data_IF_070343853428
#
_entry.id   IF_070343853428
#
_cell.length_a   1.000
_cell.length_b   1.000
_cell.length_c   1.000
_cell.angle_alpha   90.00
_cell.angle_beta   90.00
_cell.angle_gamma   90.00
#
_symmetry.space_group_name_H-M   'P 1'
#
loop_
_entity.id
_entity.type
_entity.pdbx_description
1 polymer ?
#
# COMPACT_ATOMS: atom_id res chain seq x y z
N UNK A 1 -25.68 19.34 -10.52
CA UNK A 1 -23.89 19.40 -10.24
C UNK A 1 -23.67 18.71 -8.66
N UNK A 2 -23.09 17.64 -8.86
CA UNK A 2 -23.21 16.58 -7.39
C UNK A 2 -21.72 17.38 -7.06
N UNK A 3 -22.31 17.74 -5.87
CA UNK A 3 -21.88 18.83 -5.24
C UNK A 3 -21.35 17.90 -4.01
N UNK A 4 -19.78 18.09 -3.64
CA UNK A 4 -19.56 17.87 -2.39
C UNK A 4 -20.17 18.32 -1.19
N UNK A 5 -21.03 17.25 -0.35
CA UNK A 5 -21.64 17.25 0.38
C UNK A 5 -20.80 18.34 1.30
N UNK A 6 -21.97 19.53 2.23
CA UNK A 6 -21.16 20.22 3.74
C UNK A 6 -20.28 19.50 4.43
N UNK A 7 -20.12 18.82 4.71
CA UNK A 7 -19.35 17.47 5.68
C UNK A 7 -18.37 16.41 4.72
N UNK A 8 -18.29 16.54 3.91
CA UNK A 8 -17.42 15.52 3.04
C UNK A 8 -15.66 15.81 3.66
N UNK A 9 -15.37 16.84 3.50
CA UNK A 9 -13.96 17.13 4.09
C UNK A 9 -13.56 16.91 5.39
N UNK A 10 -14.96 16.87 6.34
CA UNK A 10 -14.91 16.23 8.06
C UNK A 10 -14.52 15.24 7.83
N UNK A 11 -15.62 14.38 7.54
CA UNK A 11 -15.71 12.61 7.00
C UNK A 11 -14.64 12.31 6.33
N UNK A 12 -14.18 12.13 5.39
CA UNK A 12 -12.65 12.38 5.11
C UNK A 12 -11.32 12.44 6.02
N UNK A 13 -11.89 13.45 6.92
CA UNK A 13 -10.09 14.26 7.34
C UNK A 13 -10.60 12.66 8.57
N UNK A 14 -11.72 12.54 9.46
CA UNK A 14 -11.67 11.65 9.69
C UNK A 14 -11.54 9.60 9.52
N UNK A 15 -11.75 9.52 9.05
CA UNK A 15 -11.49 8.27 8.04
C UNK A 15 -9.69 8.23 8.13
N UNK A 16 -9.22 9.20 7.17
CA UNK A 16 -7.57 9.43 7.07
C UNK A 16 -7.19 8.84 8.70
N UNK A 17 -7.89 9.51 9.33
CA UNK A 17 -7.35 10.20 11.14
C UNK A 17 -7.18 8.45 11.81
N UNK A 18 -8.69 8.01 11.45
CA UNK A 18 -8.80 6.73 12.01
C UNK A 18 -8.11 5.61 11.60
N UNK A 19 -7.92 5.21 10.23
CA UNK A 19 -6.98 4.60 9.15
C UNK A 19 -5.73 4.87 9.67
N UNK A 20 -5.28 6.16 9.58
CA UNK A 20 -4.08 6.10 10.23
C UNK A 20 -3.80 5.66 11.79
N UNK A 21 -4.61 5.92 12.87
CA UNK A 21 -4.50 5.54 13.88
C UNK A 21 -4.26 4.05 13.81
N UNK A 22 -5.32 3.51 12.85
CA UNK A 22 -5.56 2.04 13.30
C UNK A 22 -3.96 1.30 12.81
N UNK A 23 -3.31 1.72 11.77
CA UNK A 23 -2.09 1.69 11.41
C UNK A 23 -0.93 1.52 12.32
N UNK A 24 -0.75 2.85 12.86
CA UNK A 24 0.21 2.79 13.79
C UNK A 24 0.19 2.36 15.32
N UNK A 25 -1.59 1.91 15.74
CA UNK A 25 -1.42 1.30 16.69
C UNK A 25 -1.45 -0.38 16.78
N UNK A 26 -1.56 -1.00 15.19
CA UNK A 26 -1.26 -2.07 15.22
C UNK A 26 -0.14 -2.26 14.87
N UNK A 27 0.85 -1.47 14.53
CA UNK A 27 2.51 -1.56 14.47
C UNK A 27 2.85 -2.13 15.77
N UNK A 28 2.18 -0.90 16.64
CA UNK A 28 2.99 -0.73 17.50
C UNK A 28 2.71 -1.79 18.70
N UNK A 29 1.45 -2.65 18.84
CA UNK A 29 1.27 -3.48 19.50
C UNK A 29 1.76 -4.28 18.48
N UNK A 30 1.84 -5.36 17.88
CA UNK A 30 2.64 -6.56 16.79
C UNK A 30 4.05 -6.14 17.32
N UNK A 31 4.81 -5.06 17.18
CA UNK A 31 6.30 -5.16 17.47
C UNK A 31 6.42 -5.32 18.75
N UNK A 32 5.75 -5.04 19.82
CA UNK A 32 5.69 -5.24 21.56
C UNK A 32 5.05 -7.00 21.89
N UNK A 33 4.29 -7.47 20.56
CA UNK A 33 4.45 -8.97 20.84
C UNK A 33 5.03 -9.74 20.31
N UNK A 34 6.01 -9.30 19.16
CA UNK A 34 6.80 -9.95 18.32
C UNK A 34 8.17 -9.40 18.56
N UNK A 35 8.25 -9.00 19.71
CA UNK A 35 9.73 -8.11 20.34
C UNK A 35 10.59 -7.76 19.14
N UNK A 36 10.08 -7.04 18.40
CA UNK A 36 10.86 -6.69 17.15
C UNK A 36 11.44 -5.04 17.36
N UNK A 37 13.13 -4.66 16.80
CA UNK A 37 13.01 -4.02 17.21
C UNK A 37 12.98 -2.49 16.65
N UNK A 38 12.59 -1.16 17.09
CA UNK A 38 12.24 -0.12 16.44
C UNK A 38 12.78 0.52 15.61
N UNK A 39 12.58 -0.13 13.80
CA UNK A 39 12.93 -0.02 12.86
C UNK A 39 12.55 1.95 12.64
N UNK A 40 13.79 2.51 12.08
CA UNK A 40 13.33 3.83 11.69
C UNK A 40 12.58 3.86 10.19
N UNK A 41 11.30 4.54 11.28
CA UNK A 41 10.12 4.90 9.61
C UNK A 41 10.85 5.77 8.35
N UNK A 42 11.98 6.06 8.49
CA UNK A 42 12.66 6.98 7.18
C UNK A 42 13.56 6.76 6.71
N UNK A 43 14.37 5.62 7.46
CA UNK A 43 15.44 4.78 7.32
C UNK A 43 15.73 3.91 5.93
N UNK A 44 15.67 4.05 4.91
CA UNK A 44 15.57 2.60 4.03
C UNK A 44 16.72 1.30 4.29
N UNK A 45 16.12 0.63 4.83
CA UNK A 45 16.94 -0.49 5.59
C UNK A 45 16.39 -1.73 4.84
N UNK A 46 17.28 -1.60 3.94
CA UNK A 46 17.53 -2.64 2.90
C UNK A 46 18.65 -3.65 4.12
N UNK A 47 17.78 -5.01 3.65
CA UNK A 47 18.35 -6.51 5.04
C UNK A 47 19.67 -6.69 3.86
N UNK A 48 19.44 -6.20 3.18
CA UNK A 48 20.82 -6.40 2.31
C UNK A 48 20.88 -6.13 0.36
N UNK A 49 21.89 -5.80 -0.44
CA UNK A 49 22.33 -5.44 -1.04
C UNK A 49 21.15 -5.97 -2.38
N UNK A 50 20.90 -7.34 -2.13
CA UNK A 50 19.61 -7.83 -2.92
C UNK A 50 18.60 -7.28 -2.98
N UNK A 51 17.90 -7.17 -2.03
CA UNK A 51 16.61 -6.18 -1.55
C UNK A 51 16.42 -4.97 -1.76
N UNK A 52 17.96 -4.45 -2.06
CA UNK A 52 17.97 -3.11 -3.34
C UNK A 52 17.68 -3.15 -4.24
N UNK A 53 18.20 -3.86 -4.83
CA UNK A 53 17.98 -4.56 -6.38
C UNK A 53 17.06 -4.70 -6.98
N UNK A 54 15.99 -5.57 -6.11
CA UNK A 54 14.74 -6.06 -6.18
C UNK A 54 13.76 -5.13 -6.35
N UNK A 55 14.09 -3.98 -5.46
CA UNK A 55 12.91 -3.02 -5.30
C UNK A 55 13.08 -1.90 -6.15
N UNK A 56 14.63 -1.80 -6.76
CA UNK A 56 14.94 -0.78 -7.62
C UNK A 56 14.36 -1.51 -8.74
N UNK A 57 14.40 -2.68 -9.31
CA UNK A 57 13.48 -3.40 -10.48
C UNK A 57 12.38 -3.22 -10.37
N UNK A 58 11.35 -3.60 -9.28
CA UNK A 58 10.42 -3.85 -9.34
C UNK A 58 9.53 -1.94 -9.81
N UNK A 59 10.66 -1.35 -9.05
CA UNK A 59 10.46 0.52 -9.52
C UNK A 59 10.34 0.65 -11.24
N UNK A 60 11.22 0.07 -12.00
CA UNK A 60 11.56 0.87 -12.92
C UNK A 60 11.05 -0.49 -13.72
N UNK A 61 10.29 -1.68 -13.55
CA UNK A 61 9.09 -2.35 -14.34
C UNK A 61 7.92 -1.35 -13.99
N UNK A 62 7.38 -0.80 -12.82
CA UNK A 62 5.99 -0.18 -12.80
C UNK A 62 6.26 1.25 -13.32
N UNK A 63 7.40 2.07 -13.34
CA UNK A 63 7.34 3.28 -14.16
C UNK A 63 7.25 3.06 -15.75
N UNK A 64 8.41 1.79 -16.04
CA UNK A 64 7.96 1.56 -17.60
C UNK A 64 6.42 1.06 -18.15
N UNK A 65 5.72 0.37 -17.56
CA UNK A 65 4.61 -0.56 -17.75
C UNK A 65 3.95 1.11 -17.46
N UNK A 66 3.86 1.70 -16.42
CA UNK A 66 3.09 2.93 -16.77
C UNK A 66 2.76 4.10 -17.75
N UNK A 67 4.36 4.01 -18.43
CA UNK A 67 4.78 4.53 -19.31
C UNK A 67 4.43 4.30 -20.54
N UNK A 68 3.98 2.93 -20.69
CA UNK A 68 3.62 2.18 -21.78
C UNK A 68 1.82 2.52 -21.63
N UNK A 69 1.26 2.53 -20.51
CA UNK A 69 -0.11 2.60 -20.22
C UNK A 69 -0.34 3.68 -20.36
N UNK A 70 0.37 4.74 -20.03
CA UNK A 70 -0.40 6.35 -20.49
C UNK A 70 -0.48 6.31 -22.00
N UNK A 71 0.70 5.93 -22.55
CA UNK A 71 1.17 6.30 -24.44
C UNK A 71 -0.22 5.21 -25.17
N UNK A 72 -0.54 4.03 -24.26
CA UNK A 72 -1.96 3.06 -24.71
C UNK A 72 -2.99 4.02 -24.60
N UNK A 73 -3.25 4.56 -23.84
CA UNK A 73 -4.16 5.38 -23.24
C UNK A 73 -4.76 6.62 -24.22
N UNK A 74 -3.84 7.67 -24.57
CA UNK A 74 -3.76 9.29 -24.73
C UNK A 74 -3.72 8.75 -26.07
N UNK A 75 -3.98 7.57 -26.89
CA UNK A 75 -4.10 7.48 -28.52
C UNK A 75 -5.95 6.85 -28.22
N UNK A 76 -6.46 6.36 -27.44
CA UNK A 76 -7.48 5.98 -27.47
C UNK A 76 -8.81 6.95 -27.01
N UNK A 77 -9.88 6.74 -27.34
CA UNK A 77 -10.91 7.97 -26.44
C UNK A 77 -10.88 7.62 -25.35
N UNK A 78 -11.08 8.60 -24.53
CA UNK A 78 -11.61 8.55 -23.02
C UNK A 78 -11.75 8.05 -23.03
N UNK A 79 -13.28 7.30 -23.30
CA UNK A 79 -14.11 6.74 -23.13
C UNK A 79 -13.84 5.23 -23.11
N UNK A 80 -13.03 5.04 -23.78
CA UNK A 80 -12.64 3.68 -24.39
C UNK A 80 -10.91 3.20 -23.62
N UNK A 81 -10.37 4.03 -22.69
CA UNK A 81 -9.65 3.92 -22.15
C UNK A 81 -9.34 2.47 -20.81
N UNK A 82 -8.26 2.32 -21.12
CA UNK A 82 -8.01 0.45 -20.23
C UNK A 82 -7.92 0.57 -18.91
N UNK A 83 -8.81 0.37 -17.86
CA UNK A 83 -8.75 0.59 -16.99
C UNK A 83 -7.89 -0.05 -16.40
N UNK A 84 -6.64 -1.11 -16.42
CA UNK A 84 -5.97 -1.87 -15.87
C UNK A 84 -4.18 -0.68 -15.98
N UNK A 85 -4.75 -0.49 -16.90
CA UNK A 85 -3.43 0.50 -17.15
C UNK A 85 -3.48 2.23 -16.53
N UNK A 86 -4.40 2.62 -15.58
CA UNK A 86 -4.62 3.54 -15.27
C UNK A 86 -3.72 3.69 -13.56
N UNK A 87 -3.04 5.03 -13.27
CA UNK A 87 -1.80 4.51 -12.27
C UNK A 87 -2.52 4.17 -11.02
N UNK A 88 -3.81 4.05 -10.54
CA UNK A 88 -4.20 3.87 -9.58
C UNK A 88 -4.69 1.79 -9.29
N UNK A 89 -4.37 1.48 -10.46
CA UNK A 89 -4.83 -0.10 -10.33
C UNK A 89 -3.45 -0.49 -10.29
N UNK A 90 -2.27 0.24 -11.14
CA UNK A 90 -0.93 -0.28 -11.52
C UNK A 90 -0.22 0.23 -9.91
N UNK A 91 -0.68 1.16 -9.08
CA UNK A 91 -0.66 1.11 -7.35
C UNK A 91 -0.79 -0.02 -6.65
N UNK A 92 -1.97 -0.51 -7.02
CA UNK A 92 -2.81 -1.46 -5.92
C UNK A 92 -1.80 -3.20 -6.50
N UNK A 93 -1.32 -3.06 -7.42
CA UNK A 93 -0.05 -3.97 -7.52
C UNK A 93 1.00 -4.19 -7.01
N UNK A 94 1.86 -2.83 -7.32
CA UNK A 94 3.25 -2.41 -6.78
C UNK A 94 2.88 -2.68 -5.56
N UNK A 95 2.25 -1.75 -4.27
CA UNK A 95 2.28 -1.84 -2.55
C UNK A 95 2.56 -3.59 -2.32
N UNK A 96 1.54 -4.20 -2.60
CA UNK A 96 2.20 -5.45 -2.19
C UNK A 96 2.73 -6.01 -2.55
N UNK A 97 3.59 -6.37 -4.07
CA UNK A 97 4.56 -6.51 -4.72
C UNK A 97 5.98 -5.98 -4.04
N UNK A 98 6.02 -5.33 -3.69
CA UNK A 98 7.16 -4.62 -2.76
C UNK A 98 7.32 -4.99 -1.49
N UNK A 99 5.96 -4.99 -0.35
CA UNK A 99 6.09 -5.93 0.66
C UNK A 99 6.11 -6.89 0.68
N UNK A 100 5.70 -8.45 -0.30
CA UNK A 100 5.96 -9.51 -0.06
C UNK A 100 7.32 -9.89 -0.70
N UNK A 101 8.19 -8.79 -1.20
CA UNK A 101 9.37 -8.63 -1.99
C UNK A 101 10.21 -8.31 -0.23
N UNK A 102 9.90 -7.44 0.24
CA UNK A 102 10.47 -7.24 1.38
C UNK A 102 10.39 -8.64 2.60
N UNK A 103 9.36 -9.03 2.40
CA UNK A 103 8.82 -10.08 3.82
C UNK A 103 9.54 -11.49 2.77
N UNK A 104 9.90 -12.09 1.54
CA UNK A 104 10.71 -12.99 1.24
C UNK A 104 12.16 -12.85 1.62
N UNK A 105 12.98 -11.29 1.54
CA UNK A 105 14.00 -11.28 2.30
C UNK A 105 13.92 -11.12 3.56
N UNK A 106 13.43 -10.59 4.32
CA UNK A 106 13.54 -10.53 5.70
C UNK A 106 13.52 -12.36 6.01
N UNK A 107 12.55 -12.78 5.31
CA UNK A 107 12.26 -14.53 6.13
C UNK A 107 13.68 -15.46 5.55
N UNK A 108 14.42 -14.75 4.63
CA UNK A 108 15.67 -15.31 4.43
C UNK A 108 16.88 -15.27 4.76
N UNK A 109 16.88 -13.80 5.38
CA UNK A 109 18.50 -12.40 5.63
C UNK A 109 18.00 -12.08 6.73
N UNK A 110 16.91 -12.00 7.09
CA UNK A 110 17.08 -11.01 8.56
C UNK A 110 17.57 -12.10 9.66
N UNK A 111 18.26 -10.42 10.48
CA UNK A 111 19.11 -11.38 11.65
C UNK A 111 18.24 -11.19 12.94
N UNK A 112 16.90 -10.94 12.88
CA UNK A 112 15.74 -11.39 13.71
C UNK A 112 14.45 -11.60 13.12
N UNK A 113 13.93 -13.35 12.67
CA UNK A 113 13.25 -13.86 12.38
C UNK A 113 11.85 -13.08 12.36
N UNK A 114 11.57 -12.15 13.72
CA UNK A 114 10.40 -11.97 13.88
C UNK A 114 9.82 -10.86 12.98
N UNK A 115 11.06 -10.31 12.39
CA UNK A 115 11.11 -9.22 11.24
C UNK A 115 9.78 -9.65 10.59
N UNK A 116 10.06 -10.77 9.32
CA UNK A 116 9.00 -11.03 8.30
C UNK A 116 7.45 -11.26 8.86
N UNK A 117 8.00 -11.79 10.04
CA UNK A 117 6.40 -12.31 10.60
C UNK A 117 5.54 -10.54 11.18
N UNK A 118 6.36 -9.48 11.40
CA UNK A 118 5.73 -8.23 11.56
C UNK A 118 5.39 -7.73 10.17
N UNK A 119 6.29 -7.82 8.87
CA UNK A 119 5.73 -7.45 8.01
C UNK A 119 4.19 -8.02 7.27
N UNK A 120 4.62 -9.34 7.32
CA UNK A 120 3.36 -10.52 7.04
C UNK A 120 1.92 -9.56 7.65
N UNK A 121 1.86 -9.47 9.12
CA UNK A 121 1.56 -8.99 9.54
C UNK A 121 0.56 -7.75 9.37
N UNK A 122 1.33 -6.68 9.28
CA UNK A 122 0.67 -5.82 8.81
C UNK A 122 0.50 -5.80 7.17
N UNK A 123 0.69 -6.49 6.69
CA UNK A 123 0.24 -6.74 5.29
C UNK A 123 -1.18 -7.24 4.95
N UNK A 124 -1.40 -8.05 5.76
CA UNK A 124 -2.99 -8.81 6.20
C UNK A 124 -3.57 -7.77 6.92
N UNK A 125 -3.21 -7.40 7.42
CA UNK A 125 -3.87 -6.28 8.39
C UNK A 125 -4.40 -5.39 7.45
N UNK A 126 -3.28 -4.36 6.59
CA UNK A 126 -3.97 -3.58 5.19
C UNK A 126 -5.00 -4.13 4.49
N UNK A 127 -4.73 -5.55 3.95
CA UNK A 127 -5.49 -6.17 3.19
C UNK A 127 -6.62 -6.12 3.82
N UNK A 128 -7.20 -6.60 5.03
CA UNK A 128 -8.48 -6.36 5.89
C UNK A 128 -8.98 -4.87 6.08
N UNK A 129 -8.40 -4.21 6.51
CA UNK A 129 -8.50 -2.88 6.05
C UNK A 129 -9.13 -2.18 5.13
N UNK A 130 -8.27 -2.56 4.05
CA UNK A 130 -8.92 -1.98 2.69
C UNK A 130 -10.01 -2.66 2.29
N UNK A 131 -10.15 -4.21 2.29
CA UNK A 131 -11.79 -5.37 1.92
C UNK A 131 -12.55 -4.49 3.05
N UNK A 132 -12.38 -3.69 4.40
CA UNK A 132 -13.33 -3.71 5.29
C UNK A 132 -13.85 -2.21 4.79
N UNK A 133 -12.73 -1.27 3.98
CA UNK A 133 -13.60 -0.07 3.56
C UNK A 133 -14.34 -0.22 2.52
N UNK A 134 -13.84 -0.74 1.25
CA UNK A 134 -14.37 -1.21 0.30
C UNK A 134 -15.63 -1.45 0.63
N UNK A 135 -15.99 -2.65 1.29
CA UNK A 135 -17.23 -3.15 1.31
C UNK A 135 -18.25 -2.95 2.61
N UNK A 136 -17.93 -1.77 3.00
CA UNK A 136 -18.65 -0.50 3.83
C UNK A 136 -18.86 0.65 2.91
N UNK A 137 -18.41 0.63 1.83
CA UNK A 137 -19.09 1.77 0.94
C UNK A 137 -18.22 3.47 1.27
N UNK A 138 -16.72 2.87 2.00
CA UNK A 138 -15.89 4.05 3.05
C UNK A 138 -16.86 4.44 4.16
N UNK A 139 -17.11 3.47 4.86
CA UNK A 139 -18.36 3.83 6.04
C UNK A 139 -20.05 4.66 5.83
N UNK A 140 -20.32 4.30 4.36
CA UNK A 140 -21.40 4.61 3.84
C UNK A 140 -21.04 6.29 3.18
N UNK A 141 -19.97 6.62 2.78
CA UNK A 141 -19.43 8.07 2.05
C UNK A 141 -19.55 8.17 0.64
N UNK A 142 -19.39 6.85 0.06
CA UNK A 142 -19.32 6.56 -1.23
C UNK A 142 -20.46 6.88 -1.87
N UNK A 143 -22.24 6.69 -1.15
CA UNK A 143 -23.22 6.64 -1.35
C UNK A 143 -24.12 7.81 -1.33
N UNK A 144 -22.95 9.40 -1.37
CA UNK A 144 -23.17 10.17 -1.03
C UNK A 144 -23.27 11.26 -2.78
#
# INVERSE_FOLDING_TARGET
MYGLGPKFWQELFLLITIVLLSLVSFNAVMRKLLNVEKKNLFSSHYVNEKHKKIDWMIRIIFLVVLLIGHFVNISRDPMDWIWFFEPWFLMMGLVPATEVARAIIEYKYAENRNDYKLTISQLVFIFILFFTLFWSDFFGMANL
#
